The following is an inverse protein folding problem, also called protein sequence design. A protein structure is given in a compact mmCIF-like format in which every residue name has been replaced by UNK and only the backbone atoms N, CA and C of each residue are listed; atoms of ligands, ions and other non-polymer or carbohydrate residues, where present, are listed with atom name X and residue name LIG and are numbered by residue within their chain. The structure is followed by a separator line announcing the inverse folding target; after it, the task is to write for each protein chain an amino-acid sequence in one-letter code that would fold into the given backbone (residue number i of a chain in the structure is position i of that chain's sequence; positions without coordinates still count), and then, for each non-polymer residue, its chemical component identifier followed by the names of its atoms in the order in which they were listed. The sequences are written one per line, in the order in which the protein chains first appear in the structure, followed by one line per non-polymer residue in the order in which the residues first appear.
data_IF_667763994507
#
_entry.id   IF_667763994507
#
_cell.length_a   1.000
_cell.length_b   1.000
_cell.length_c   1.000
_cell.angle_alpha   90.00
_cell.angle_beta   90.00
_cell.angle_gamma   90.00
#
_symmetry.space_group_name_H-M   'P 1'
#
loop_
_entity.id
_entity.type
_entity.pdbx_description
1 polymer ?
#
# COMPACT_ATOMS: atom_id res chain seq x y z
N UNK A 1 14.26 45.89 -24.73
CA UNK A 1 13.36 45.12 -24.94
C UNK A 1 13.23 43.96 -24.34
N UNK A 2 14.98 42.94 -25.60
CA UNK A 2 15.22 41.96 -25.34
C UNK A 2 15.73 41.64 -23.97
N UNK A 3 15.88 42.11 -23.06
CA UNK A 3 16.52 41.25 -21.93
C UNK A 3 15.43 40.65 -20.86
N UNK A 4 14.06 42.11 -21.06
CA UNK A 4 13.30 41.96 -20.31
C UNK A 4 11.91 40.99 -20.89
N UNK A 5 12.54 40.24 -22.00
CA UNK A 5 11.82 39.04 -22.63
C UNK A 5 12.49 38.12 -22.46
N UNK A 6 14.07 38.27 -21.90
CA UNK A 6 14.55 36.91 -21.55
C UNK A 6 14.57 36.64 -20.30
N UNK A 7 14.22 37.66 -19.20
CA UNK A 7 14.18 37.27 -18.01
C UNK A 7 12.56 36.60 -18.02
N UNK A 8 11.74 36.85 -18.54
CA UNK A 8 10.37 36.48 -18.36
C UNK A 8 10.51 35.07 -19.03
N UNK A 9 11.20 34.86 -20.32
CA UNK A 9 11.40 33.31 -20.36
C UNK A 9 11.92 32.03 -19.82
N UNK A 10 13.00 33.41 -18.73
CA UNK A 10 14.03 31.90 -17.89
C UNK A 10 12.98 31.78 -16.63
N UNK A 11 12.27 33.06 -16.13
CA UNK A 11 11.24 32.79 -14.80
C UNK A 11 9.67 31.43 -15.25
N UNK A 12 9.93 31.99 -16.50
CA UNK A 12 8.75 30.70 -16.66
C UNK A 12 9.55 28.87 -16.64
N UNK A 13 10.49 29.07 -17.56
CA UNK A 13 11.15 27.82 -17.68
C UNK A 13 11.90 27.28 -16.01
N UNK A 14 12.15 28.32 -15.26
CA UNK A 14 12.53 27.99 -13.69
C UNK A 14 11.45 27.51 -13.00
N UNK A 15 10.02 28.28 -12.71
CA UNK A 15 8.75 27.93 -12.59
C UNK A 15 8.31 26.63 -12.80
N UNK A 16 8.00 26.23 -13.99
CA UNK A 16 7.85 24.75 -14.71
C UNK A 16 8.53 23.90 -14.55
N UNK A 17 10.09 23.89 -14.14
CA UNK A 17 10.84 23.05 -13.73
C UNK A 17 11.18 22.83 -12.08
N UNK A 18 10.62 24.06 -11.25
CA UNK A 18 9.97 23.51 -9.99
C UNK A 18 8.44 22.91 -10.16
N UNK A 19 8.03 23.07 -10.65
CA UNK A 19 6.46 22.71 -10.70
C UNK A 19 6.37 21.29 -11.13
N UNK A 20 7.46 20.70 -12.15
CA UNK A 20 7.70 19.19 -12.10
C UNK A 20 8.77 18.47 -11.32
N UNK A 21 8.81 19.20 -10.63
CA UNK A 21 9.88 18.58 -9.25
C UNK A 21 8.88 18.32 -8.15
N UNK A 22 8.21 19.36 -7.94
CA UNK A 22 7.30 19.19 -7.25
C UNK A 22 6.15 18.11 -7.38
N UNK A 23 5.16 17.84 -8.31
CA UNK A 23 4.58 16.99 -9.05
C UNK A 23 5.23 15.58 -8.67
N UNK A 24 6.42 15.41 -9.22
CA UNK A 24 7.24 14.27 -9.42
C UNK A 24 7.87 14.08 -8.06
N UNK A 25 7.67 14.70 -7.15
CA UNK A 25 8.41 14.80 -5.48
C UNK A 25 7.50 13.31 -5.16
N UNK A 26 8.09 12.19 -4.80
CA UNK A 26 8.14 10.72 -4.01
C UNK A 26 9.65 10.59 -3.39
N UNK A 27 9.17 10.70 -1.88
CA UNK A 27 10.31 10.82 -1.01
C UNK A 27 11.40 8.91 -1.17
N UNK A 28 10.47 8.09 -1.93
CA UNK A 28 10.55 6.93 -1.65
C UNK A 28 9.77 5.93 -3.18
N UNK A 29 9.93 5.54 -3.63
CA UNK A 29 9.54 4.60 -5.15
C UNK A 29 9.18 3.16 -4.62
N UNK A 30 8.30 2.72 -4.09
CA UNK A 30 8.32 1.32 -4.08
C UNK A 30 8.32 0.81 -5.09
N UNK A 31 9.10 -0.37 -5.35
CA UNK A 31 9.28 -1.52 -6.31
C UNK A 31 8.11 -2.47 -6.36
N UNK A 32 7.66 -2.78 -7.82
CA UNK A 32 6.47 -3.84 -7.64
C UNK A 32 7.21 -5.23 -7.77
N UNK A 33 6.30 -5.85 -6.55
CA UNK A 33 6.65 -7.69 -6.67
C UNK A 33 6.86 -7.93 -8.28
N UNK A 34 7.82 -8.83 -9.02
CA UNK A 34 7.83 -9.22 -10.00
C UNK A 34 7.00 -10.63 -10.48
N UNK A 35 7.26 -11.48 -9.68
CA UNK A 35 5.98 -12.73 -9.42
C UNK A 35 5.27 -13.12 -8.26
N UNK A 36 4.02 -12.54 -8.29
CA UNK A 36 2.68 -12.95 -7.65
C UNK A 36 1.53 -13.22 -8.55
N UNK A 37 0.61 -13.50 -7.86
CA UNK A 37 -0.90 -13.21 -8.23
C UNK A 37 -1.85 -13.18 -7.00
N UNK A 38 -2.98 -12.50 -7.66
CA UNK A 38 -3.64 -12.89 -6.48
C UNK A 38 -5.60 -12.58 -6.86
N UNK A 39 -6.23 -13.44 -5.89
CA UNK A 39 -7.19 -14.24 -6.61
C UNK A 39 -7.78 -14.63 -5.32
N UNK A 40 -9.17 -15.04 -5.34
CA UNK A 40 -9.88 -15.34 -4.28
C UNK A 40 -10.27 -16.89 -4.23
N UNK A 41 -10.81 -17.39 -3.30
CA UNK A 41 -10.87 -18.58 -3.12
C UNK A 41 -12.21 -19.22 -4.39
N UNK A 42 -12.57 -18.13 -5.16
CA UNK A 42 -13.39 -18.65 -6.00
C UNK A 42 -12.69 -19.10 -7.74
N UNK A 43 -11.04 -18.40 -7.66
CA UNK A 43 -10.62 -18.34 -8.80
C UNK A 43 -10.68 -17.05 -9.52
N UNK A 44 -11.22 -16.45 -8.47
CA UNK A 44 -11.16 -14.51 -9.37
C UNK A 44 -10.39 -13.88 -9.23
N UNK A 45 -9.41 -13.13 -10.52
CA UNK A 45 -8.52 -12.26 -9.88
C UNK A 45 -9.04 -11.14 -9.04
N UNK A 46 -8.50 -10.96 -8.16
CA UNK A 46 -8.80 -9.60 -7.51
C UNK A 46 -7.95 -7.89 -7.92
N UNK A 47 -8.44 -7.25 -7.90
CA UNK A 47 -7.90 -6.21 -8.37
C UNK A 47 -7.21 -5.34 -7.46
N UNK A 48 -5.50 -5.54 -7.40
CA UNK A 48 -5.03 -5.40 -6.29
C UNK A 48 -3.45 -5.33 -7.11
N UNK A 49 -2.58 -4.42 -5.98
CA UNK A 49 -1.07 -4.54 -6.95
C UNK A 49 0.11 -4.43 -5.19
N UNK A 50 1.12 -5.95 -5.62
CA UNK A 50 1.46 -5.79 -4.40
C UNK A 50 3.15 -4.92 -4.39
N UNK A 51 3.38 -4.35 -3.75
CA UNK A 51 4.67 -3.74 -3.91
C UNK A 51 5.72 -4.28 -2.62
N UNK A 52 7.01 -4.11 -2.57
CA UNK A 52 8.19 -4.28 -1.60
C UNK A 52 9.22 -2.97 -1.46
N UNK A 53 9.13 -3.45 0.10
CA UNK A 53 9.38 -2.30 0.96
C UNK A 53 10.58 -2.60 2.19
N UNK A 54 11.34 -2.27 2.09
CA UNK A 54 12.51 -3.18 3.78
C UNK A 54 12.43 -1.50 4.61
N UNK A 55 11.97 -1.63 6.14
CA UNK A 55 11.68 -0.75 6.92
C UNK A 55 12.94 -1.06 7.70
N UNK A 56 13.47 0.17 8.65
CA UNK A 56 14.33 -0.30 9.72
C UNK A 56 13.49 -0.29 10.98
N UNK A 57 13.23 -1.12 12.26
CA UNK A 57 12.80 -0.79 13.10
C UNK A 57 13.60 -1.65 14.70
N UNK A 58 13.11 -0.99 15.34
CA UNK A 58 13.69 -0.96 16.48
C UNK A 58 13.14 -2.37 17.29
N UNK A 59 12.80 -3.54 17.59
CA UNK A 59 12.61 -4.63 17.95
C UNK A 59 13.49 -5.14 18.93
N UNK A 60 12.99 -5.27 20.37
CA UNK A 60 13.28 -5.79 21.46
C UNK A 60 14.77 -4.74 21.68
N UNK A 61 14.78 -3.27 21.37
CA UNK A 61 16.41 -2.67 21.75
C UNK A 61 16.93 -2.56 20.60
N UNK A 62 16.89 -3.77 19.69
CA UNK A 62 17.67 -4.16 18.15
C UNK A 62 17.26 -3.65 16.93
N UNK A 63 18.15 -2.94 16.01
CA UNK A 63 17.71 -2.36 14.67
C UNK A 63 17.41 -3.81 13.93
N UNK A 64 16.43 -4.07 13.34
CA UNK A 64 15.92 -4.85 12.32
C UNK A 64 15.66 -4.43 11.27
N UNK A 65 16.19 -5.06 9.88
CA UNK A 65 15.34 -4.69 8.81
C UNK A 65 14.31 -5.79 8.39
N UNK A 66 12.95 -5.08 8.58
CA UNK A 66 11.82 -5.87 8.30
C UNK A 66 11.26 -5.44 7.21
N UNK A 67 10.83 -6.85 6.24
CA UNK A 67 10.96 -6.94 4.99
C UNK A 67 8.76 -6.91 5.26
N UNK A 68 8.47 -5.88 4.36
CA UNK A 68 7.12 -5.88 3.99
C UNK A 68 6.70 -5.92 2.47
N UNK A 69 5.59 -5.94 2.46
CA UNK A 69 4.67 -6.10 1.10
C UNK A 69 3.25 -5.20 1.46
N UNK A 70 3.09 -4.32 0.08
CA UNK A 70 2.27 -3.10 0.42
C UNK A 70 1.08 -3.60 -0.72
N UNK A 71 0.19 -4.19 -0.30
CA UNK A 71 -0.66 -4.25 -0.94
C UNK A 71 -1.91 -3.02 -1.38
N UNK A 72 -2.25 -2.77 -2.49
CA UNK A 72 -2.74 -1.38 -2.89
C UNK A 72 -3.63 -2.01 -4.11
N UNK A 73 -5.14 -1.84 -3.40
CA UNK A 73 -6.32 -2.41 -4.34
C UNK A 73 -6.59 -0.98 -5.23
N UNK A 74 -6.74 -1.52 -6.79
CA UNK A 74 -7.15 -0.43 -7.71
C UNK A 74 -8.25 0.23 -7.23
N UNK A 75 -8.58 2.00 -7.40
CA UNK A 75 -9.69 2.60 -7.37
C UNK A 75 -10.77 2.25 -8.17
N UNK A 76 -11.10 1.34 -9.18
CA UNK A 76 -11.99 1.05 -10.02
C UNK A 76 -12.77 -0.06 -8.92
N UNK A 77 -12.08 -0.54 -7.98
CA UNK A 77 -12.95 -1.42 -6.88
C UNK A 77 -13.45 0.13 -5.59
N UNK A 78 -12.76 0.81 -5.54
CA UNK A 78 -13.28 1.93 -4.27
C UNK A 78 -13.52 3.23 -4.67
N UNK A 79 -14.83 3.07 -6.09
CA UNK A 79 -15.58 3.99 -6.34
C UNK A 79 -16.43 4.49 -4.80
N UNK A 80 -16.03 5.46 -4.03
CA UNK A 80 -16.45 6.61 -3.11
C UNK A 80 -16.53 6.00 -1.32
N UNK A 81 -16.10 4.89 -1.32
CA UNK A 81 -16.38 4.04 0.29
C UNK A 81 -14.67 4.07 1.23
N UNK A 82 -14.12 4.73 0.11
CA UNK A 82 -12.76 4.81 1.16
C UNK A 82 -12.55 5.48 2.09
N UNK A 83 -11.89 5.56 3.58
CA UNK A 83 -11.43 6.67 4.49
C UNK A 83 -13.08 7.33 5.62
N UNK A 84 -13.73 6.50 5.51
CA UNK A 84 -14.87 6.82 6.98
C UNK A 84 -14.38 5.89 7.98
N UNK A 85 -14.60 5.61 8.75
CA UNK A 85 -14.88 4.02 9.94
C UNK A 85 -16.36 3.53 9.63
N UNK A 86 -16.15 2.38 9.79
CA UNK A 86 -17.42 1.07 9.78
C UNK A 86 -17.23 0.15 8.88
N UNK A 87 -18.03 -1.11 9.25
CA UNK A 87 -18.08 -2.33 8.68
C UNK A 87 -17.81 -2.72 7.29
N UNK A 88 -18.25 -1.78 6.27
CA UNK A 88 -17.85 -2.20 5.19
C UNK A 88 -16.78 -1.49 4.00
N UNK A 89 -16.21 -0.96 4.42
CA UNK A 89 -15.04 -0.08 3.78
C UNK A 89 -13.86 -1.00 4.02
N UNK A 90 -13.02 -1.20 2.18
CA UNK A 90 -12.10 -1.59 2.02
C UNK A 90 -10.89 -0.28 2.18
N UNK A 91 -9.84 -0.41 2.93
CA UNK A 91 -8.90 0.40 2.76
C UNK A 91 -7.89 0.20 1.89
N UNK A 92 -7.44 1.14 1.20
CA UNK A 92 -6.53 0.70 0.09
C UNK A 92 -5.59 0.05 -0.05
N UNK A 93 -4.78 0.65 0.79
CA UNK A 93 -3.38 -0.17 1.54
C UNK A 93 -3.52 -0.82 2.45
N UNK A 94 -3.11 -2.30 2.60
CA UNK A 94 -2.74 -3.04 3.59
C UNK A 94 -1.02 -3.08 3.41
N UNK A 95 -0.18 -3.21 5.17
CA UNK A 95 0.53 -3.79 5.07
C UNK A 95 0.68 -5.03 5.36
N UNK A 96 1.55 -6.27 4.84
CA UNK A 96 1.57 -7.13 5.78
C UNK A 96 3.27 -7.51 5.21
N UNK A 97 3.55 -8.10 6.60
CA UNK A 97 4.71 -8.57 7.19
C UNK A 97 4.77 -9.86 7.15
N UNK A 98 4.96 -10.80 6.51
CA UNK A 98 5.07 -12.05 6.12
C UNK A 98 5.89 -13.12 7.65
N UNK A 99 7.11 -12.79 7.82
CA UNK A 99 8.24 -13.06 8.97
C UNK A 99 7.53 -13.07 10.44
N UNK A 100 6.62 -12.07 10.85
CA UNK A 100 6.15 -11.78 11.63
C UNK A 100 4.65 -11.88 11.70
N UNK A 101 3.76 -12.69 10.57
CA UNK A 101 2.59 -12.58 10.58
C UNK A 101 1.50 -11.92 10.37
N UNK A 102 1.78 -10.53 10.25
CA UNK A 102 1.24 -9.57 10.54
C UNK A 102 0.56 -9.09 9.58
N UNK A 103 -0.94 -8.41 9.38
CA UNK A 103 -1.54 -7.66 8.16
C UNK A 103 -1.65 -6.55 9.24
N UNK A 104 -1.46 -5.30 8.37
CA UNK A 104 -2.01 -3.89 9.15
C UNK A 104 -2.46 -2.72 8.34
N UNK A 105 -2.47 -1.65 8.53
CA UNK A 105 -3.18 -0.37 8.20
C UNK A 105 -1.62 0.61 8.37
N UNK A 106 -1.53 1.56 7.69
CA UNK A 106 -0.23 2.38 7.66
C UNK A 106 -1.27 3.53 8.77
N UNK A 107 -0.61 4.50 9.68
CA UNK A 107 -1.34 4.67 10.88
C UNK A 107 -1.84 5.60 9.77
N UNK A 108 -0.69 6.73 9.14
CA UNK A 108 -1.16 7.81 8.34
C UNK A 108 -1.19 7.37 6.65
N UNK A 109 -2.63 6.70 6.63
CA UNK A 109 -3.20 6.65 5.29
C UNK A 109 -2.67 7.43 3.91
N UNK A 110 -2.35 8.45 4.35
CA UNK A 110 -1.32 9.91 3.37
C UNK A 110 -0.01 9.99 3.19
N UNK A 111 0.42 8.60 3.65
CA UNK A 111 2.03 8.47 3.66
C UNK A 111 2.44 7.91 2.99
N UNK A 112 0.74 6.75 2.17
CA UNK A 112 1.74 5.94 0.83
C UNK A 112 0.30 6.98 -0.14
N UNK A 113 1.10 7.24 -1.29
CA UNK A 113 0.47 7.23 -2.42
C UNK A 113 0.35 6.65 -3.39
N UNK A 114 -0.94 6.25 -4.10
CA UNK A 114 -1.15 5.59 -5.55
C UNK A 114 -0.72 6.31 -6.68
N UNK A 115 0.06 6.34 -7.30
CA UNK A 115 0.76 7.00 -8.81
C UNK A 115 0.39 5.85 -10.00
N UNK A 116 -0.07 6.46 -10.85
CA UNK A 116 -0.33 5.60 -11.93
C UNK A 116 0.33 4.15 -12.23
N UNK A 117 1.75 4.33 -12.12
CA UNK A 117 2.87 3.01 -12.36
C UNK A 117 3.41 3.15 -11.21
N UNK A 118 3.14 3.51 -9.79
CA UNK A 118 4.10 3.11 -8.45
C UNK A 118 3.03 2.93 -7.06
N UNK A 119 3.80 2.75 -6.46
CA UNK A 119 3.57 3.74 -4.89
C UNK A 119 4.37 4.32 -4.67
N UNK A 120 4.01 5.30 -4.29
CA UNK A 120 4.66 6.71 -3.25
C UNK A 120 4.73 6.34 -1.72
N UNK A 121 5.93 6.35 -1.01
CA UNK A 121 5.96 6.66 0.42
C UNK A 121 6.53 8.40 0.15
N UNK A 122 5.30 8.93 0.25
CA UNK A 122 6.06 10.55 1.09
C UNK A 122 6.46 10.84 2.10
N UNK A 123 6.45 9.63 3.25
CA UNK A 123 7.12 10.57 4.69
C UNK A 123 7.40 9.01 5.32
N UNK A 124 8.19 9.23 6.41
CA UNK A 124 8.51 8.35 7.30
C UNK A 124 7.30 7.72 8.28
N UNK A 125 5.84 8.42 8.06
CA UNK A 125 4.71 8.13 8.86
C UNK A 125 4.59 6.79 8.22
N UNK A 126 4.56 6.35 6.79
CA UNK A 126 4.00 5.54 6.51
C UNK A 126 4.85 3.85 6.99
N UNK A 127 5.54 4.08 7.93
CA UNK A 127 6.43 2.88 8.44
C UNK A 127 5.72 2.37 9.73
N UNK A 128 4.83 3.26 9.96
CA UNK A 128 3.91 2.95 11.02
C UNK A 128 2.96 2.26 10.96
N UNK A 129 2.71 1.26 11.59
CA UNK A 129 1.54 0.70 10.98
C UNK A 129 0.89 0.26 12.27
N UNK A 130 -0.80 -0.40 12.32
CA UNK A 130 -0.97 -0.90 13.47
C UNK A 130 -1.94 -2.32 12.92
N UNK A 131 -1.49 -2.92 13.62
CA UNK A 131 -1.88 -4.60 13.20
C UNK A 131 -3.60 -4.85 12.82
N UNK A 132 -4.22 -5.22 12.11
CA UNK A 132 -5.82 -5.52 11.85
C UNK A 132 -5.93 -6.64 12.11
N UNK A 133 -5.34 -7.61 11.85
CA UNK A 133 -5.57 -8.99 12.04
C UNK A 133 -6.43 -9.10 13.87
N UNK A 134 -7.71 -9.65 14.07
CA UNK A 134 -8.35 -9.66 14.98
C UNK A 134 -8.11 -8.36 16.45
N UNK A 135 -8.18 -7.34 15.72
CA UNK A 135 -7.33 -6.04 16.49
C UNK A 135 -8.63 -5.41 17.10
N UNK A 136 -9.35 -5.66 18.23
CA UNK A 136 -10.61 -5.45 18.80
C UNK A 136 -10.18 -4.43 19.88
N UNK A 137 -9.35 -3.96 19.82
CA UNK A 137 -8.72 -2.61 20.32
C UNK A 137 -8.96 -1.84 19.86
N UNK A 138 -8.68 -1.32 18.38
CA UNK A 138 -9.35 -0.75 17.63
C UNK A 138 -10.34 -0.22 16.32
N UNK A 139 -10.82 -1.96 16.30
CA UNK A 139 -11.70 -2.20 15.69
C UNK A 139 -13.05 -2.62 16.70
N UNK A 140 -14.33 -2.24 16.43
CA UNK A 140 -15.55 -2.96 17.03
C UNK A 140 -15.54 -4.40 16.29
N UNK A 141 -15.38 -4.68 15.10
CA UNK A 141 -15.48 -5.96 14.52
C UNK A 141 -14.01 -5.96 13.25
N UNK A 142 -13.25 -6.16 13.96
CA UNK A 142 -12.00 -6.38 12.94
C UNK A 142 -12.53 -6.79 11.47
N UNK A 143 -11.66 -6.08 10.54
CA UNK A 143 -11.90 -6.17 9.01
C UNK A 143 -11.65 -7.72 8.65
N UNK A 144 -9.94 -8.15 9.17
CA UNK A 144 -9.55 -9.58 9.20
C UNK A 144 -9.47 -10.15 10.48
N UNK A 145 -10.06 -11.13 10.29
CA UNK A 145 -10.16 -12.05 11.66
C UNK A 145 -9.30 -13.11 11.76
N UNK A 146 -9.58 -13.99 10.43
CA UNK A 146 -8.36 -14.92 10.25
C UNK A 146 -7.01 -14.57 9.05
N UNK A 147 -5.91 -14.45 9.23
CA UNK A 147 -4.91 -14.46 8.40
C UNK A 147 -3.85 -16.04 8.94
N UNK A 148 -3.56 -16.65 7.04
CA UNK A 148 -2.58 -17.79 7.06
C UNK A 148 -1.16 -17.14 6.15
N UNK A 149 -0.18 -17.60 6.71
CA UNK A 149 1.08 -17.07 6.02
C UNK A 149 2.09 -18.67 5.48
N UNK A 150 2.20 -18.65 4.78
CA UNK A 150 3.19 -19.73 4.23
C UNK A 150 4.48 -19.28 3.53
N UNK A 151 5.54 -19.71 3.14
CA UNK A 151 6.51 -19.24 2.77
C UNK A 151 6.22 -18.77 0.77
N UNK A 152 4.66 -19.52 0.69
CA UNK A 152 4.62 -19.30 -1.06
C UNK A 152 2.96 -18.58 -0.97
N UNK A 153 1.92 -18.54 -0.18
CA UNK A 153 0.87 -17.91 -0.09
C UNK A 153 0.55 -17.02 1.49
N UNK A 154 -0.02 -15.68 1.20
CA UNK A 154 -0.32 -15.45 2.41
C UNK A 154 -2.21 -15.67 1.86
N UNK A 155 -2.95 -15.47 2.84
CA UNK A 155 -4.12 -16.30 2.69
C UNK A 155 -5.07 -15.17 4.11
N UNK A 156 -6.08 -14.09 3.50
CA UNK A 156 -6.93 -13.59 4.70
C UNK A 156 -8.57 -13.78 3.61
N UNK A 157 -9.15 -13.26 5.20
CA UNK A 157 -10.68 -13.25 4.79
C UNK A 157 -11.02 -12.11 3.81
N UNK A 158 -12.15 -12.19 3.11
CA UNK A 158 -12.49 -10.69 2.64
C UNK A 158 -13.02 -9.83 3.43
N UNK A 159 -13.01 -8.75 3.37
CA UNK A 159 -14.61 -7.85 3.89
C UNK A 159 -14.83 -6.58 3.14
N UNK A 160 -15.91 -5.77 3.48
CA UNK A 160 -16.91 -4.80 2.71
C UNK A 160 -16.69 -5.52 1.72
N UNK A 161 -16.73 -4.52 0.43
CA UNK A 161 -16.55 -5.09 -1.10
C UNK A 161 -15.73 -6.25 -1.86
N UNK A 162 -14.85 -6.23 -0.91
CA UNK A 162 -14.10 -7.57 -1.80
C UNK A 162 -15.09 -9.04 -1.33
N UNK A 163 -15.65 -9.40 -0.73
CA UNK A 163 -16.65 -10.33 -0.19
C UNK A 163 -17.48 -10.83 -1.63
N UNK A 164 -17.63 -9.77 -2.85
CA UNK A 164 -17.89 -9.87 -3.94
C UNK A 164 -17.34 -11.08 -5.05
N UNK A 165 -16.10 -10.88 -4.61
CA UNK A 165 -15.11 -11.95 -5.09
C UNK A 165 -14.62 -12.91 -4.63
N UNK A 166 -15.22 -13.61 -3.55
CA UNK A 166 -15.19 -14.91 -2.45
C UNK A 166 -15.21 -14.42 -0.90
N UNK A 167 -15.33 -15.70 -0.25
CA UNK A 167 -14.76 -15.56 1.10
C UNK A 167 -13.15 -15.15 1.74
N UNK A 168 -12.35 -15.35 0.74
CA UNK A 168 -10.82 -15.45 1.15
C UNK A 168 -10.11 -14.63 0.36
N UNK A 169 -9.09 -13.82 0.55
CA UNK A 169 -8.55 -13.55 -0.54
C UNK A 169 -7.02 -14.45 -0.68
N UNK A 170 -5.93 -14.74 -1.36
CA UNK A 170 -5.23 -15.18 -1.81
C UNK A 170 -4.19 -14.31 -2.40
N UNK A 171 -2.82 -14.14 -1.80
CA UNK A 171 -1.72 -13.62 -2.27
C UNK A 171 -0.72 -15.28 -2.72
N UNK A 172 -0.61 -15.52 -3.82
CA UNK A 172 0.52 -16.40 -4.07
C UNK A 172 1.78 -15.87 -4.69
N UNK A 173 2.62 -16.14 -4.34
CA UNK A 173 4.39 -15.59 -4.66
C UNK A 173 4.68 -17.31 -4.98
N UNK A 174 5.49 -17.03 -6.37
CA UNK A 174 5.55 -18.05 -7.51
C UNK A 174 6.62 -18.17 -7.17
N UNK A 175 7.63 -19.39 -7.06
CA UNK A 175 8.99 -19.83 -6.62
C UNK A 175 9.66 -19.30 -7.68
N UNK A 176 11.09 -18.76 -7.38
CA UNK A 176 12.39 -18.47 -8.38
C UNK A 176 12.71 -19.76 -9.05
N UNK A 177 12.35 -19.74 -9.66
CA UNK A 177 13.45 -20.84 -10.80
C UNK A 177 14.73 -20.79 -10.63
#
# INVERSE_FOLDING_TARGET
MKYKFTIIVISILVITCLFYMFISSCNRRLPEVSNYTIFSNTGMAMPAKLYSRTVKSVIDGKEENIDEFILCFNDTLIANHLNASGDDKVYKFLVIIPNKKIIGLVNNMNALKDKETHVCQENDDADNFTSIINNHTFFSNPPIKEATFTDKKIIFNTYGVLKQYGETAIIEFGNEK
#
